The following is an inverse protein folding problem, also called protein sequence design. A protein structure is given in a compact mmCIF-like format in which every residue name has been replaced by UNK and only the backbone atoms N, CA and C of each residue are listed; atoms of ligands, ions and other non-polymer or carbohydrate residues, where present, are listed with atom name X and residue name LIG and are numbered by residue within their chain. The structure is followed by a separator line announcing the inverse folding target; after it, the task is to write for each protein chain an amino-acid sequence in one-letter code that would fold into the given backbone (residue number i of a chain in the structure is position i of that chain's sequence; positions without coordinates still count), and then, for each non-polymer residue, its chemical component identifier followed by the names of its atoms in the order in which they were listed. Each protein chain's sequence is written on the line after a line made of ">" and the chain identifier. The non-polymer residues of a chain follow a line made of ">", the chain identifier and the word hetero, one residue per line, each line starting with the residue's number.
data_IF_997484392051
#
_entry.id   IF_997484392051
#
_cell.length_a   1.000
_cell.length_b   1.000
_cell.length_c   1.000
_cell.angle_alpha   90.00
_cell.angle_beta   90.00
_cell.angle_gamma   90.00
#
_symmetry.space_group_name_H-M   'P 1'
#
loop_
_entity.id
_entity.type
_entity.pdbx_description
1 polymer ?
#
# COMPACT_ATOMS: atom_id res chain seq x y z
N UNK A 1 -4.09 -10.85 -5.90
CA UNK A 1 -3.22 -10.10 -5.85
C UNK A 1 -2.70 -9.15 -4.33
N UNK A 2 -1.82 -9.01 -3.42
CA UNK A 2 -1.73 -7.65 -2.42
C UNK A 2 -1.84 -6.62 -3.34
N UNK A 3 -2.58 -5.43 -2.79
CA UNK A 3 -2.96 -4.39 -3.36
C UNK A 3 -1.94 -3.23 -3.23
N UNK A 4 -1.05 -2.66 -3.94
CA UNK A 4 0.10 -2.08 -3.65
C UNK A 4 -0.34 -0.37 -3.47
N UNK A 5 -1.29 -0.09 -4.11
CA UNK A 5 -2.15 1.26 -4.31
C UNK A 5 -3.56 1.05 -5.16
N UNK A 6 -3.86 2.08 -4.87
CA UNK A 6 -5.86 2.37 -5.27
C UNK A 6 -5.81 3.40 -5.18
N UNK A 7 -7.29 3.78 -5.69
CA UNK A 7 -7.66 5.06 -5.86
C UNK A 7 -9.14 4.60 -6.10
N UNK A 8 -10.20 5.91 -6.24
CA UNK A 8 -11.26 5.66 -6.20
C UNK A 8 -12.07 7.21 -6.69
N UNK A 9 -12.96 7.18 -7.85
CA UNK A 9 -13.33 8.21 -8.82
C UNK A 9 -14.50 8.75 -7.93
N UNK A 10 -15.09 9.80 -8.16
CA UNK A 10 -16.26 10.11 -7.31
C UNK A 10 -17.76 9.13 -8.18
N UNK A 11 -17.83 8.82 -8.73
CA UNK A 11 -18.57 7.91 -9.67
C UNK A 11 -18.59 6.25 -8.54
N UNK A 12 -17.50 6.36 -7.88
CA UNK A 12 -17.37 5.25 -7.56
C UNK A 12 -16.35 3.81 -7.83
N UNK A 13 -15.88 3.78 -8.78
CA UNK A 13 -15.09 3.18 -9.77
C UNK A 13 -14.12 3.35 -9.32
N UNK A 14 -13.33 1.96 -8.84
CA UNK A 14 -12.01 1.47 -8.33
C UNK A 14 -11.24 1.08 -8.62
N UNK A 15 -9.88 1.98 -8.91
CA UNK A 15 -9.14 0.79 -9.49
C UNK A 15 -7.78 0.43 -8.32
N UNK A 16 -7.29 -0.79 -8.81
CA UNK A 16 -6.77 -1.71 -7.58
C UNK A 16 -5.29 -2.21 -8.09
N UNK A 17 -4.00 -1.39 -7.98
CA UNK A 17 -2.87 -1.75 -8.71
C UNK A 17 -1.97 -2.54 -7.61
N UNK A 18 -1.98 -3.44 -8.32
CA UNK A 18 -1.22 -4.79 -7.92
C UNK A 18 0.42 -5.05 -8.79
N UNK A 19 1.19 -6.04 -8.37
CA UNK A 19 2.59 -6.19 -8.98
C UNK A 19 2.74 -7.88 -8.77
N UNK A 20 3.08 -8.55 -10.18
CA UNK A 20 3.63 -9.56 -9.88
C UNK A 20 5.27 -9.56 -10.72
N UNK A 21 6.42 -9.52 -9.70
CA UNK A 21 8.01 -9.38 -10.53
C UNK A 21 7.81 -8.35 -11.31
N UNK A 22 8.32 -8.17 -13.03
CA UNK A 22 7.96 -6.89 -13.34
C UNK A 22 6.67 -5.99 -13.88
N UNK A 23 5.78 -7.19 -13.85
CA UNK A 23 4.31 -7.58 -14.02
C UNK A 23 3.61 -6.06 -13.21
N UNK A 24 3.28 -4.93 -14.03
CA UNK A 24 1.85 -4.80 -13.34
C UNK A 24 0.85 -4.55 -13.84
N UNK A 25 -0.37 -4.26 -12.96
CA UNK A 25 -1.23 -5.06 -12.97
C UNK A 25 -2.37 -3.50 -12.45
N UNK A 26 -3.55 -2.99 -13.09
CA UNK A 26 -4.30 -2.27 -12.39
C UNK A 26 -5.82 -2.77 -12.84
N UNK A 27 -6.15 -3.05 -11.70
CA UNK A 27 -7.32 -3.64 -11.97
C UNK A 27 -8.51 -2.84 -11.70
N UNK A 28 -9.81 -2.64 -11.88
CA UNK A 28 -10.80 -1.90 -12.60
C UNK A 28 -12.25 -2.46 -12.31
N UNK A 29 -12.69 -1.68 -10.69
CA UNK A 29 -13.84 -2.62 -10.33
C UNK A 29 -14.94 -1.58 -10.17
N UNK A 30 -16.42 -1.99 -10.49
CA UNK A 30 -17.22 -1.00 -10.09
C UNK A 30 -17.87 -0.90 -8.53
N UNK A 31 -18.03 0.55 -8.12
CA UNK A 31 -19.05 0.60 -6.26
C UNK A 31 -19.18 -0.42 -6.19
N UNK A 32 -19.45 -1.97 -6.37
CA UNK A 32 -20.06 -2.74 -5.48
C UNK A 32 -19.02 -3.76 -5.67
N UNK A 33 -18.05 -3.58 -6.25
CA UNK A 33 -16.49 -4.66 -6.37
C UNK A 33 -16.68 -5.58 -7.71
N UNK A 34 -17.82 -5.44 -8.46
CA UNK A 34 -17.56 -6.17 -9.85
C UNK A 34 -16.35 -5.90 -10.72
N UNK A 35 -15.74 -6.93 -11.14
CA UNK A 35 -14.58 -6.27 -12.03
C UNK A 35 -14.94 -6.07 -13.30
N UNK A 36 -14.35 -5.64 -13.86
CA UNK A 36 -15.26 -4.32 -15.01
C UNK A 36 -14.25 -4.38 -16.23
N UNK A 37 -12.74 -3.81 -16.24
CA UNK A 37 -11.51 -4.22 -16.83
C UNK A 37 -10.09 -4.36 -16.31
N UNK A 38 -8.94 -4.48 -16.70
CA UNK A 38 -7.82 -4.27 -15.90
C UNK A 38 -6.61 -3.77 -17.32
N UNK A 39 -5.86 -2.90 -16.70
CA UNK A 39 -4.76 -2.52 -17.45
C UNK A 39 -3.11 -3.23 -17.02
N UNK A 40 -2.55 -3.62 -17.93
CA UNK A 40 -1.42 -4.08 -17.71
C UNK A 40 -0.02 -3.67 -18.38
N UNK A 41 0.91 -3.21 -17.94
CA UNK A 41 2.02 -2.73 -18.19
C UNK A 41 3.49 -2.68 -17.64
N UNK A 42 4.76 -3.14 -18.45
CA UNK A 42 6.07 -3.26 -17.49
C UNK A 42 6.54 -1.79 -17.20
N UNK A 43 7.18 -2.11 -15.86
CA UNK A 43 8.10 -0.48 -15.20
C UNK A 43 8.90 -1.50 -14.04
N UNK A 44 10.12 -0.69 -14.35
CA UNK A 44 10.70 -0.57 -12.98
C UNK A 44 10.00 0.20 -11.79
N UNK A 45 10.51 -0.14 -10.61
CA UNK A 45 10.04 0.19 -9.31
C UNK A 45 8.76 0.32 -9.07
N UNK A 46 8.69 1.56 -8.30
CA UNK A 46 7.15 1.20 -7.51
C UNK A 46 6.03 2.33 -8.33
N UNK A 47 4.60 2.29 -9.01
CA UNK A 47 3.59 2.79 -9.62
C UNK A 47 2.40 3.27 -8.29
N UNK A 48 2.13 4.17 -8.57
CA UNK A 48 0.79 5.23 -7.96
C UNK A 48 -0.28 5.07 -9.05
N UNK A 49 -1.26 5.28 -8.83
CA UNK A 49 -2.68 5.24 -9.77
C UNK A 49 -3.70 6.43 -8.94
N UNK A 50 -4.17 6.92 -9.73
CA UNK A 50 -4.97 8.23 -9.62
C UNK A 50 -6.11 8.80 -10.84
N UNK A 51 -7.07 8.30 -10.21
CA UNK A 51 -8.36 9.25 -11.50
C UNK A 51 -8.06 10.57 -11.90
N UNK A 52 -8.38 11.04 -13.27
CA UNK A 52 -8.83 12.11 -13.61
C UNK A 52 -9.68 11.97 -14.40
N UNK A 53 -10.82 12.23 -14.07
CA UNK A 53 -11.55 12.07 -14.83
C UNK A 53 -12.29 10.84 -15.14
N UNK A 54 -11.82 10.67 -16.16
CA UNK A 54 -12.61 8.73 -17.11
C UNK A 54 -10.79 8.80 -17.16
N UNK A 55 -10.20 9.32 -17.00
CA UNK A 55 -8.73 8.89 -17.13
C UNK A 55 -8.09 8.38 -15.98
N UNK A 56 -7.31 6.97 -16.21
CA UNK A 56 -6.25 7.02 -15.02
C UNK A 56 -4.79 7.79 -15.26
N UNK A 57 -4.25 8.11 -14.53
CA UNK A 57 -3.14 8.48 -14.19
C UNK A 57 -2.22 7.43 -13.20
N UNK A 58 -1.52 7.04 -14.21
CA UNK A 58 -0.47 6.39 -13.16
C UNK A 58 0.95 6.41 -13.41
N UNK A 59 1.39 6.76 -12.02
CA UNK A 59 2.90 7.32 -12.04
C UNK A 59 3.69 6.71 -11.65
N UNK A 60 4.82 6.28 -12.44
CA UNK A 60 5.78 5.49 -12.36
C UNK A 60 6.62 6.09 -12.01
N UNK A 61 7.44 5.70 -10.24
CA UNK A 61 8.72 6.40 -9.31
C UNK A 61 10.34 6.36 -10.03
N UNK A 62 10.37 5.25 -10.66
CA UNK A 62 11.92 5.04 -10.76
C UNK A 62 12.02 6.08 -12.40
N UNK A 63 10.60 6.09 -13.15
CA UNK A 63 11.03 6.95 -14.40
C UNK A 63 10.58 8.63 -14.66
N UNK A 64 10.29 8.67 -13.24
CA UNK A 64 9.65 10.25 -12.62
C UNK A 64 8.24 11.04 -13.84
N UNK A 65 8.05 9.61 -14.15
CA UNK A 65 6.71 10.01 -15.39
C UNK A 65 5.49 9.70 -14.95
N UNK A 66 4.36 10.49 -15.23
CA UNK A 66 3.20 10.27 -14.81
C UNK A 66 2.37 9.94 -16.54
N UNK A 67 2.07 8.33 -16.81
CA UNK A 67 0.98 8.28 -17.80
C UNK A 67 -0.35 8.35 -17.63
N UNK A 68 -0.83 8.87 -18.47
CA UNK A 68 -2.20 9.78 -18.73
C UNK A 68 -2.75 8.43 -19.75
N UNK A 69 -3.96 7.55 -19.16
CA UNK A 69 -4.44 6.48 -19.86
C UNK A 69 -5.90 6.32 -19.60
N UNK A 70 -6.45 5.75 -21.17
CA UNK A 70 -7.71 5.59 -20.98
C UNK A 70 -8.37 4.28 -20.31
N UNK A 71 -9.78 3.52 -20.40
CA UNK A 71 -10.37 3.00 -20.27
C UNK A 71 -9.92 1.75 -21.21
N UNK A 72 -9.35 2.13 -22.27
CA UNK A 72 -8.96 1.15 -23.55
C UNK A 72 -7.34 0.51 -23.80
N UNK A 73 -6.31 1.47 -22.49
CA UNK A 73 -5.27 1.85 -22.57
C UNK A 73 -5.02 2.27 -23.41
N UNK A 74 -5.32 3.14 -23.83
CA UNK A 74 -4.35 4.28 -24.82
C UNK A 74 -3.90 5.11 -23.89
N UNK A 75 -2.85 5.62 -24.41
CA UNK A 75 -2.09 6.40 -23.52
C UNK A 75 -2.59 7.80 -24.27
N UNK A 76 -2.56 8.61 -23.78
CA UNK A 76 -3.14 9.79 -23.95
C UNK A 76 -2.40 11.44 -24.09
N UNK A 77 -1.34 11.05 -22.96
CA UNK A 77 0.12 11.84 -22.71
C UNK A 77 1.00 10.85 -21.38
N UNK A 78 1.98 11.54 -21.30
CA UNK A 78 3.43 11.22 -20.52
C UNK A 78 3.89 12.55 -20.33
N UNK A 79 3.80 12.60 -18.95
CA UNK A 79 4.26 13.66 -18.29
C UNK A 79 5.39 13.55 -17.49
N UNK A 80 6.37 14.28 -17.10
CA UNK A 80 7.62 14.58 -16.17
C UNK A 80 7.10 14.99 -15.18
N UNK A 81 7.88 13.94 -14.09
CA UNK A 81 7.21 14.49 -12.71
C UNK A 81 8.63 15.08 -11.93
N UNK A 82 8.82 16.21 -11.49
CA UNK A 82 9.74 16.75 -11.10
C UNK A 82 10.09 16.22 -9.40
N UNK A 83 11.24 16.15 -9.54
CA UNK A 83 11.93 15.71 -7.94
C UNK A 83 11.71 16.89 -7.15
N UNK A 84 10.38 16.86 -6.38
CA UNK A 84 10.47 18.03 -6.05
C UNK A 84 10.14 17.63 -4.49
N UNK A 85 9.81 18.76 -3.19
CA UNK A 85 9.55 18.28 -1.53
C UNK A 85 7.86 18.14 -1.70
N UNK A 86 7.61 18.75 -2.76
CA UNK A 86 6.22 19.18 -2.65
C UNK A 86 5.24 17.96 -3.28
N UNK A 87 5.89 17.33 -4.60
CA UNK A 87 5.62 16.19 -5.60
C UNK A 87 6.04 14.78 -4.74
N UNK A 88 7.01 14.72 -3.59
CA UNK A 88 7.26 13.63 -2.70
C UNK A 88 6.33 13.88 -1.57
N UNK A 89 5.82 15.01 -1.06
CA UNK A 89 4.48 14.83 -0.12
C UNK A 89 3.26 14.49 -0.73
N UNK A 90 2.69 14.54 -2.26
CA UNK A 90 1.70 14.31 -2.49
C UNK A 90 1.76 13.16 -3.28
N UNK A 91 2.98 12.56 -3.43
CA UNK A 91 3.06 10.92 -3.42
C UNK A 91 2.93 10.43 -2.02
N UNK A 92 3.46 11.00 -1.16
CA UNK A 92 4.03 9.53 0.24
C UNK A 92 1.99 9.91 0.46
N UNK A 93 1.20 11.21 0.51
CA UNK A 93 0.18 11.40 1.71
C UNK A 93 -1.22 11.61 0.46
N UNK A 94 -1.01 11.60 -0.68
CA UNK A 94 -2.44 11.39 -1.47
C UNK A 94 -2.17 10.52 -2.66
N UNK A 95 -1.12 9.97 -3.36
CA UNK A 95 -1.44 8.56 -4.32
C UNK A 95 -0.98 7.60 -3.24
N UNK A 96 -0.07 7.51 -2.39
CA UNK A 96 -0.01 6.21 -1.78
C UNK A 96 -1.26 5.95 -0.46
N UNK A 97 -1.91 7.35 -0.18
CA UNK A 97 -2.84 7.09 1.30
C UNK A 97 -3.34 5.87 1.32
N UNK A 98 -3.59 4.78 2.22
CA UNK A 98 -4.52 4.11 2.15
C UNK A 98 -6.05 4.40 2.68
N UNK A 99 -6.13 5.63 2.54
CA UNK A 99 -7.77 5.89 2.86
C UNK A 99 -8.43 6.84 1.84
N UNK A 100 -9.54 6.90 1.05
CA UNK A 100 -9.95 7.45 -0.24
C UNK A 100 -11.36 7.83 0.57
N UNK A 101 -11.89 9.00 -0.06
CA UNK A 101 -13.40 9.47 0.58
C UNK A 101 -13.93 9.59 -1.12
N UNK A 102 -15.03 9.20 -1.36
CA UNK A 102 -15.81 9.12 -2.65
C UNK A 102 -17.19 9.30 -2.72
N UNK A 103 -17.97 9.86 -2.69
CA UNK A 103 -19.63 9.94 -2.64
C UNK A 103 -20.09 9.77 -1.33
N UNK A 104 -19.79 10.16 -0.01
CA UNK A 104 -19.45 10.06 1.12
C UNK A 104 -19.12 8.78 1.52
N UNK A 105 -18.91 7.42 0.90
CA UNK A 105 -18.11 6.38 1.46
C UNK A 105 -16.67 6.70 1.69
N UNK A 106 -16.52 6.06 2.95
CA UNK A 106 -14.50 5.83 3.31
C UNK A 106 -14.59 4.71 2.26
N UNK A 107 -13.19 4.35 1.46
CA UNK A 107 -12.63 3.28 1.54
C UNK A 107 -11.21 3.10 1.57
N UNK A 108 -11.31 1.82 2.46
CA UNK A 108 -9.75 2.11 3.38
C UNK A 108 -8.95 0.25 2.77
N UNK A 109 -7.77 0.60 2.41
CA UNK A 109 -6.74 -0.66 2.37
C UNK A 109 -6.45 -0.68 3.38
N UNK A 110 -6.36 -2.65 3.70
CA UNK A 110 -5.60 -2.53 5.14
C UNK A 110 -5.39 -4.32 5.02
N UNK A 111 -4.89 -4.99 6.01
CA UNK A 111 -4.25 -6.73 5.91
C UNK A 111 -5.29 -6.99 7.29
N UNK A 112 -6.29 -6.36 7.58
CA UNK A 112 -7.03 -7.44 8.68
C UNK A 112 -6.12 -7.40 9.96
N UNK A 113 -5.21 -6.51 10.17
CA UNK A 113 -3.97 -7.06 11.40
C UNK A 113 -4.48 -6.39 12.44
N UNK A 114 -5.50 -5.20 12.68
CA UNK A 114 -5.90 -4.26 13.29
C UNK A 114 -4.95 -3.01 13.59
N UNK A 115 -3.97 -2.76 14.83
CA UNK A 115 -3.51 -1.72 15.13
C UNK A 115 -1.98 -2.25 14.56
N UNK A 116 -1.50 -3.27 13.74
CA UNK A 116 -0.55 -3.27 13.14
C UNK A 116 -0.64 -3.28 11.62
N UNK A 117 -1.69 -2.29 11.10
CA UNK A 117 -1.83 -1.84 9.70
C UNK A 117 -0.65 -1.10 9.03
N UNK A 118 -0.08 -0.25 10.26
CA UNK A 118 0.59 1.29 9.77
C UNK A 118 1.83 0.94 9.33
N UNK A 119 2.31 -0.09 8.95
CA UNK A 119 3.79 -0.29 8.67
C UNK A 119 3.74 -1.61 7.29
N UNK A 120 2.95 -1.30 6.18
CA UNK A 120 2.98 -2.61 5.12
C UNK A 120 3.25 -1.84 4.14
N UNK A 121 3.95 -2.82 3.28
CA UNK A 121 4.43 -2.50 1.85
C UNK A 121 3.32 -2.94 0.36
N UNK A 122 1.97 -3.40 1.15
CA UNK A 122 0.78 -4.19 0.43
C UNK A 122 0.07 -4.13 1.72
N UNK A 123 -1.18 -4.86 0.73
CA UNK A 123 -2.54 -4.41 1.56
C UNK A 123 -3.40 -5.77 0.92
N UNK A 124 -3.89 -6.35 1.60
CA UNK A 124 -4.84 -7.96 1.15
C UNK A 124 -6.21 -7.53 1.35
N UNK A 125 -6.91 -6.06 1.54
CA UNK A 125 -7.83 -5.99 1.71
C UNK A 125 -8.63 -4.67 1.39
N UNK A 126 -9.46 -4.30 0.59
CA UNK A 126 -9.96 -3.13 0.15
C UNK A 126 -11.81 -3.25 0.89
N UNK A 127 -11.47 -2.22 1.97
CA UNK A 127 -13.24 -2.17 2.55
C UNK A 127 -13.73 -0.43 2.48
N UNK A 128 -14.66 -0.58 2.32
CA UNK A 128 -15.71 0.37 2.24
C UNK A 128 -16.85 0.76 3.15
N UNK A 129 -16.59 2.07 3.58
CA UNK A 129 -17.60 2.25 4.74
C UNK A 129 -18.26 3.60 4.54
N UNK A 130 -19.67 3.19 4.25
CA UNK A 130 -21.02 3.80 4.17
C UNK A 130 -20.79 5.22 5.10
N UNK A 131 -21.55 6.10 4.81
CA UNK A 131 -22.07 7.14 6.06
C UNK A 131 -22.70 6.94 7.06
N UNK A 132 -23.43 6.10 7.02
CA UNK A 132 -23.70 5.03 7.96
C UNK A 132 -23.23 4.41 8.80
N UNK A 133 -21.84 4.02 8.63
CA UNK A 133 -21.16 3.37 9.47
C UNK A 133 -21.57 1.91 8.79
N UNK A 134 -22.03 1.40 7.54
CA UNK A 134 -22.20 0.12 6.94
C UNK A 134 -20.98 0.08 6.37
N UNK A 135 -20.19 -0.99 7.09
CA UNK A 135 -18.71 -1.65 6.07
C UNK A 135 -19.09 -2.67 5.42
N UNK A 136 -18.25 -2.49 4.10
CA UNK A 136 -18.45 -4.15 3.11
C UNK A 136 -16.88 -4.18 2.76
N UNK A 137 -16.44 -5.50 2.72
CA UNK A 137 -15.36 -5.74 2.02
C UNK A 137 -15.51 -6.03 0.45
N UNK A 138 -14.98 -5.55 -0.24
CA UNK A 138 -14.80 -5.03 -1.98
C UNK A 138 -13.98 -6.10 -2.51
N UNK A 139 -12.89 -6.53 -1.91
CA UNK A 139 -11.83 -7.33 -2.43
C UNK A 139 -10.95 -7.77 -0.86
N UNK A 140 -10.81 -8.79 -1.50
CA UNK A 140 -10.01 -9.58 0.08
C UNK A 140 -9.04 -10.70 -0.74
N UNK A 141 -7.92 -10.98 -1.03
CA UNK A 141 -7.20 -12.06 -1.46
C UNK A 141 -5.78 -12.83 -0.53
N UNK A 142 -6.53 -12.59 1.21
CA UNK A 142 -6.36 -13.34 2.22
C UNK A 142 -5.01 -13.30 2.73
N UNK A 143 -4.58 -13.24 3.96
CA UNK A 143 -3.14 -12.42 4.70
C UNK A 143 -1.37 -13.75 4.71
N UNK A 144 -2.14 -14.72 3.65
CA UNK A 144 -1.01 -15.64 3.33
C UNK A 144 0.17 -15.05 3.71
N UNK A 145 1.10 -13.97 3.30
CA UNK A 145 2.13 -13.14 3.37
C UNK A 145 2.48 -12.57 4.59
N UNK A 146 1.39 -11.91 4.91
CA UNK A 146 1.70 -10.85 6.02
C UNK A 146 1.46 -11.89 7.20
N UNK A 147 1.09 -12.78 7.24
CA UNK A 147 1.24 -13.94 8.60
C UNK A 147 3.22 -13.87 8.68
N UNK A 148 3.75 -14.30 7.82
CA UNK A 148 5.02 -14.48 8.01
C UNK A 148 6.52 -13.64 7.92
N UNK A 149 6.01 -12.18 7.83
CA UNK A 149 6.27 -10.99 8.15
C UNK A 149 6.36 -10.41 9.26
N UNK A 150 5.10 -10.71 10.12
CA UNK A 150 4.86 -10.37 11.64
C UNK A 150 5.59 -11.62 12.28
N UNK A 151 5.99 -12.75 11.97
CA UNK A 151 6.49 -13.59 12.36
C UNK A 151 8.12 -13.41 12.70
N UNK A 152 8.82 -12.96 11.70
CA UNK A 152 9.97 -12.33 11.79
C UNK A 152 10.39 -11.46 12.61
N UNK A 153 9.42 -10.50 12.81
CA UNK A 153 9.64 -9.26 13.96
C UNK A 153 9.46 -9.90 15.38
N UNK A 154 8.64 -10.57 15.17
CA UNK A 154 8.74 -11.33 17.15
C UNK A 154 10.37 -12.09 17.09
N UNK A 155 11.13 -12.56 15.98
CA UNK A 155 12.02 -13.09 16.08
C UNK A 155 13.44 -12.27 16.52
N UNK A 156 13.17 -11.27 15.97
CA UNK A 156 14.04 -9.84 15.94
C UNK A 156 13.38 -9.43 17.44
N UNK A 157 12.82 -9.48 17.85
CA UNK A 157 12.28 -8.69 19.05
C UNK A 157 12.99 -9.74 20.32
N UNK A 158 12.91 -10.91 19.79
CA UNK A 158 13.30 -12.00 21.21
C UNK A 158 14.85 -11.69 21.07
N UNK A 159 15.20 -12.01 19.55
CA UNK A 159 17.13 -11.74 19.91
C UNK A 159 17.20 -9.99 20.31
N UNK A 160 16.79 -9.11 20.46
CA UNK A 160 17.22 -8.11 20.95
C UNK A 160 16.91 -8.18 22.80
N UNK A 161 15.74 -8.78 22.80
CA UNK A 161 15.83 -9.10 24.68
C UNK A 161 16.55 -10.06 24.81
N UNK A 162 17.32 -10.63 24.54
CA UNK A 162 18.72 -11.92 24.61
C UNK A 162 19.55 -11.49 24.60
N UNK A 163 20.20 -10.39 24.06
CA UNK A 163 21.29 -9.44 23.78
C UNK A 163 21.12 -8.52 24.90
N UNK A 164 19.82 -7.92 25.44
CA UNK A 164 20.37 -6.93 26.68
C UNK A 164 20.50 -7.76 27.39
N UNK A 165 19.62 -8.72 27.68
CA UNK A 165 19.91 -9.98 29.25
C UNK A 165 20.96 -9.88 29.37
N UNK A 166 21.93 -10.36 28.38
CA UNK A 166 22.90 -10.85 27.64
C UNK A 166 24.40 -9.94 28.51
N UNK A 167 23.74 -8.82 27.88
CA UNK A 167 24.92 -7.53 28.78
C UNK A 167 24.38 -7.06 29.71
N UNK A 168 23.47 -6.86 30.20
CA UNK A 168 23.19 -6.65 31.84
C UNK A 168 23.63 -7.55 32.95
N UNK A 169 24.03 -8.90 32.21
CA UNK A 169 24.14 -9.68 33.04
C UNK A 169 25.63 -9.70 33.20
N UNK A 170 26.48 -9.64 32.17
CA UNK A 170 28.13 -9.12 32.09
C UNK A 170 28.14 -8.04 32.42
N UNK A 171 27.77 -6.64 32.48
CA UNK A 171 27.98 -5.92 33.59
C UNK A 171 27.53 -6.08 35.27
N UNK A 172 26.53 -6.67 35.22
CA UNK A 172 26.42 -6.91 36.53
C UNK A 172 27.57 -8.06 37.03
N UNK A 173 28.38 -9.01 36.48
CA UNK A 173 29.50 -9.81 36.69
C UNK A 173 30.60 -9.08 37.03
N UNK A 174 30.91 -7.95 35.69
CA UNK A 174 32.12 -7.43 36.05
C UNK A 174 32.13 -6.48 37.59
N UNK A 175 30.97 -5.92 37.67
CA UNK A 175 30.48 -5.31 39.14
C UNK A 175 31.18 -5.74 40.16
N UNK A 176 30.85 -7.36 40.35
CA UNK A 176 31.03 -8.23 41.17
C UNK A 176 32.16 -8.03 41.61
N UNK A 177 33.09 -8.66 40.44
CA UNK A 177 34.58 -9.15 40.47
C UNK A 177 35.56 -7.72 40.45
N UNK A 178 35.01 -6.69 40.44
CA UNK A 178 35.57 -5.35 40.85
C UNK A 178 35.55 -4.81 41.96
N UNK A 179 34.43 -5.99 43.32
CA UNK A 179 34.68 -5.50 44.39
C UNK A 179 35.05 -6.18 45.75
N UNK A 180 35.44 -7.80 44.89
CA UNK A 180 36.54 -8.10 45.71
C UNK A 180 38.25 -7.75 45.55
#
# INVERSE_FOLDING_TARGET
>A
MPIKCFDVNESGQIAIGSEKSADKIVAIYSSTGDFLYALSFEADGSFGVEWNGDCLNVYLVRASVLAQVDSQGKVLGVFAVKDTAENNSYWNNTVHSAIRNAGGTEYKIDNNLGPLNYIQSSYSRLVATSADGNSTVLYDVGNSKAISSAFWLVIVIIFVMLAIISIVKQFKKSRQNNAE
#
